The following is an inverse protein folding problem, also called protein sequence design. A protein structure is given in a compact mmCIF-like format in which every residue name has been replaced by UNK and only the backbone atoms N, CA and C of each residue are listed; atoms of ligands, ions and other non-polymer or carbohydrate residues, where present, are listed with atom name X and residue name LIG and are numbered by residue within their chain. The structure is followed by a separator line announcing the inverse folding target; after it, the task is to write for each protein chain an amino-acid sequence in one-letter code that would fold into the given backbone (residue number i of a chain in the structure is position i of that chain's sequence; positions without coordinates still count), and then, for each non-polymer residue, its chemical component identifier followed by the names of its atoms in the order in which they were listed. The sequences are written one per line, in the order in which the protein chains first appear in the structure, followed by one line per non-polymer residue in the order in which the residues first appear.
data_IF_962186424275
#
_entry.id   IF_962186424275
#
_cell.length_a   1.000
_cell.length_b   1.000
_cell.length_c   1.000
_cell.angle_alpha   90.00
_cell.angle_beta   90.00
_cell.angle_gamma   90.00
#
_symmetry.space_group_name_H-M   'P 1'
#
loop_
_entity.id
_entity.type
_entity.pdbx_description
1 polymer ?
#
# COMPACT_ATOMS: atom_id res chain seq x y z
N UNK A 1 48.16 7.40 36.94
CA UNK A 1 46.74 8.15 37.37
C UNK A 1 47.00 9.27 36.49
N UNK A 2 46.22 8.90 35.09
CA UNK A 2 45.72 9.58 34.30
C UNK A 2 44.83 9.60 33.72
N UNK A 3 43.53 10.77 34.15
CA UNK A 3 42.31 10.38 33.93
C UNK A 3 41.60 10.02 33.00
N UNK A 4 40.66 8.67 32.96
CA UNK A 4 39.93 8.05 31.87
C UNK A 4 38.70 9.54 31.17
N UNK A 5 39.00 9.70 30.28
CA UNK A 5 38.65 11.02 29.74
C UNK A 5 37.03 10.05 29.74
N UNK A 6 36.00 10.73 29.87
CA UNK A 6 34.62 10.04 30.15
C UNK A 6 34.49 10.23 28.50
N UNK A 7 33.52 9.11 28.18
CA UNK A 7 32.85 9.35 26.92
C UNK A 7 31.87 10.18 27.14
N UNK A 8 32.07 11.63 26.65
CA UNK A 8 30.97 12.15 25.99
C UNK A 8 29.69 11.62 25.31
N UNK A 9 28.55 11.31 25.90
CA UNK A 9 27.78 10.74 24.52
C UNK A 9 27.05 11.43 24.21
N UNK A 10 27.62 11.73 23.11
CA UNK A 10 26.97 12.91 21.85
C UNK A 10 25.86 12.15 22.08
N UNK A 11 24.55 13.60 21.82
CA UNK A 11 23.00 13.71 21.67
C UNK A 11 22.82 12.90 20.22
N UNK A 12 22.68 11.64 20.46
CA UNK A 12 21.79 11.32 19.41
C UNK A 12 20.98 12.58 18.24
N UNK A 13 21.62 12.94 17.69
CA UNK A 13 20.72 14.01 16.90
C UNK A 13 19.44 13.03 15.61
N UNK A 14 18.91 12.22 16.06
CA UNK A 14 17.95 11.31 15.76
C UNK A 14 17.02 12.02 14.97
N UNK A 15 17.03 12.48 13.86
CA UNK A 15 15.60 12.73 13.00
C UNK A 15 14.94 11.63 13.17
N UNK A 16 13.52 11.31 13.66
CA UNK A 16 12.40 10.56 13.34
C UNK A 16 11.37 11.18 12.15
N UNK A 17 11.47 10.02 11.14
CA UNK A 17 10.69 10.57 10.00
C UNK A 17 9.35 10.23 10.71
N UNK A 18 8.29 11.57 9.97
CA UNK A 18 7.06 11.01 10.25
C UNK A 18 6.00 11.20 9.18
N UNK A 19 5.19 10.37 8.53
CA UNK A 19 4.42 9.91 7.60
C UNK A 19 3.40 10.04 8.27
N UNK A 20 2.32 11.05 7.23
CA UNK A 20 0.50 11.61 7.01
C UNK A 20 0.05 10.92 6.54
N UNK A 21 -1.08 10.03 6.75
CA UNK A 21 -1.64 9.10 5.53
C UNK A 21 -3.21 9.98 5.85
N UNK A 22 -4.15 10.21 4.96
CA UNK A 22 -5.47 10.33 5.11
C UNK A 22 -6.40 9.37 5.86
N UNK A 23 -7.80 10.19 6.72
CA UNK A 23 -8.41 9.98 7.52
C UNK A 23 -9.31 9.02 7.00
N UNK A 24 -9.26 8.62 5.39
CA UNK A 24 -9.91 7.68 5.11
C UNK A 24 -9.67 6.33 4.95
N UNK A 25 -9.84 4.90 5.48
CA UNK A 25 -9.61 4.00 5.98
C UNK A 25 -8.78 3.18 4.87
N UNK A 26 -9.33 3.43 3.32
CA UNK A 26 -9.00 2.81 2.43
C UNK A 26 -7.99 3.73 1.42
N UNK A 27 -7.97 4.76 1.82
CA UNK A 27 -7.03 6.44 1.38
C UNK A 27 -5.41 5.74 1.94
N UNK A 28 -5.79 5.34 3.27
CA UNK A 28 -4.45 5.32 4.03
C UNK A 28 -4.13 3.71 3.93
N UNK A 29 -4.76 3.03 3.69
CA UNK A 29 -4.05 1.65 3.13
C UNK A 29 -2.99 1.80 2.10
N UNK A 30 -3.83 2.31 0.48
CA UNK A 30 -3.59 3.06 -0.42
C UNK A 30 -1.95 3.23 -0.48
N UNK A 31 -2.25 4.50 0.76
CA UNK A 31 -1.35 5.83 0.78
C UNK A 31 -0.07 4.79 1.12
N UNK A 32 -0.02 3.53 2.11
CA UNK A 32 0.91 2.72 2.50
C UNK A 32 1.91 2.05 1.48
N UNK A 33 0.64 1.13 0.53
CA UNK A 33 1.05 0.75 -0.27
C UNK A 33 2.05 1.46 -1.46
N UNK A 34 0.99 2.20 -1.73
CA UNK A 34 1.89 3.10 -2.59
C UNK A 34 3.21 3.92 -2.58
N UNK A 35 3.06 4.66 -1.58
CA UNK A 35 4.73 5.11 -0.86
C UNK A 35 4.98 5.13 -0.19
N UNK A 36 4.58 4.27 1.37
CA UNK A 36 5.27 3.98 2.39
C UNK A 36 6.05 2.57 2.03
N UNK A 37 5.44 2.04 1.97
CA UNK A 37 6.10 0.47 1.43
C UNK A 37 7.43 0.52 0.96
N UNK A 38 7.32 1.50 0.07
CA UNK A 38 8.92 1.54 -1.44
C UNK A 38 9.79 1.83 -0.57
N UNK A 39 9.30 3.28 0.48
CA UNK A 39 10.57 3.91 1.41
C UNK A 39 10.99 3.20 2.34
N UNK A 40 10.10 2.60 3.16
CA UNK A 40 10.25 0.81 4.07
C UNK A 40 11.42 0.24 3.54
N UNK A 41 10.65 -0.57 2.50
CA UNK A 41 12.04 -1.14 2.09
C UNK A 41 13.12 -0.84 1.57
N UNK A 42 13.52 0.28 0.88
CA UNK A 42 15.00 1.49 0.85
C UNK A 42 15.65 1.22 1.98
N UNK A 43 14.72 1.58 2.94
CA UNK A 43 15.79 2.40 4.61
C UNK A 43 16.43 1.08 4.68
N UNK A 44 15.87 -0.45 4.58
CA UNK A 44 15.67 -1.51 5.10
C UNK A 44 16.62 -2.27 4.40
N UNK A 45 17.07 -1.84 3.41
CA UNK A 45 17.51 -2.49 2.50
C UNK A 45 17.04 -4.08 2.13
N UNK A 46 15.60 -3.92 1.92
CA UNK A 46 14.96 -5.11 1.12
C UNK A 46 14.66 -4.85 -0.24
N UNK A 47 14.30 -5.40 -1.14
CA UNK A 47 13.06 -5.46 -2.00
C UNK A 47 11.85 -4.96 -2.14
N UNK A 48 11.50 -4.22 -2.57
CA UNK A 48 10.36 -3.92 -2.10
C UNK A 48 9.25 -4.70 -2.55
N UNK A 49 7.98 -5.08 -1.85
CA UNK A 49 7.04 -6.12 -2.03
C UNK A 49 6.55 -5.93 -3.38
N UNK A 50 6.46 -6.43 -4.67
CA UNK A 50 5.87 -6.67 -5.59
C UNK A 50 4.58 -7.50 -5.66
N UNK A 51 3.56 -7.24 -5.62
CA UNK A 51 2.52 -7.68 -5.77
C UNK A 51 2.29 -8.81 -7.32
N UNK A 52 1.40 -9.89 -7.33
CA UNK A 52 1.60 -10.65 -8.51
C UNK A 52 0.62 -9.91 -9.39
N UNK A 53 0.96 -9.61 -10.70
CA UNK A 53 -0.08 -9.39 -11.38
C UNK A 53 -0.52 -10.18 -12.52
N UNK A 54 -2.07 -10.34 -12.68
CA UNK A 54 -2.59 -11.60 -13.83
C UNK A 54 -3.79 -10.67 -14.26
N UNK A 55 -3.90 -11.37 -16.21
CA UNK A 55 -4.92 -11.04 -16.59
C UNK A 55 -6.36 -11.05 -16.43
N UNK A 56 -7.24 -11.03 -16.31
CA UNK A 56 -8.36 -11.20 -15.90
C UNK A 56 -9.61 -9.89 -16.55
N UNK A 57 -10.79 -10.96 -16.38
CA UNK A 57 -12.26 -10.54 -17.13
C UNK A 57 -12.95 -9.16 -15.82
N UNK A 58 -13.41 -8.44 -16.39
CA UNK A 58 -13.92 -7.44 -15.73
C UNK A 58 -15.20 -7.81 -15.87
N UNK A 59 -16.06 -8.33 -14.61
CA UNK A 59 -17.27 -8.74 -14.86
C UNK A 59 -18.63 -7.69 -14.61
N UNK A 60 -18.29 -6.36 -14.56
CA UNK A 60 -19.02 -5.41 -14.77
C UNK A 60 -18.44 -4.30 -16.09
N UNK A 61 -19.00 -2.64 -16.24
CA UNK A 61 -18.01 -1.98 -16.75
C UNK A 61 -17.80 -1.12 -15.67
N UNK A 62 -17.00 -0.48 -15.43
CA UNK A 62 -16.11 0.69 -14.94
C UNK A 62 -15.98 1.71 -15.39
N UNK A 63 -16.58 2.78 -14.74
CA UNK A 63 -15.76 4.08 -15.68
C UNK A 63 -14.77 4.50 -14.64
N UNK A 64 -13.44 4.92 -15.77
CA UNK A 64 -12.23 5.24 -15.23
C UNK A 64 -11.75 6.88 -15.62
N UNK A 65 -12.40 7.33 -13.95
CA UNK A 65 -11.79 9.19 -14.77
C UNK A 65 -11.10 9.91 -15.56
N UNK A 66 -10.71 10.39 -16.07
CA UNK A 66 -9.66 11.06 -16.99
C UNK A 66 -8.57 11.41 -16.11
N UNK A 67 -7.47 11.35 -15.97
CA UNK A 67 -6.40 12.12 -15.44
C UNK A 67 -5.51 11.79 -14.49
N UNK A 68 -6.61 10.54 -13.82
CA UNK A 68 -6.57 9.87 -12.50
C UNK A 68 -5.85 8.42 -12.52
N UNK A 69 -4.94 7.91 -11.39
CA UNK A 69 -4.78 6.31 -11.54
C UNK A 69 -5.81 6.03 -10.77
N UNK A 70 -7.04 4.94 -11.17
CA UNK A 70 -8.44 4.79 -10.06
C UNK A 70 -7.78 3.20 -9.85
N UNK A 71 -7.46 2.92 -8.48
CA UNK A 71 -7.04 1.77 -7.84
C UNK A 71 -8.74 1.00 -7.30
N UNK A 72 -8.76 0.37 -8.40
CA UNK A 72 -10.26 -0.35 -8.38
C UNK A 72 -10.21 -1.66 -7.10
N UNK A 73 -10.55 -2.19 -5.83
CA UNK A 73 -10.64 -2.98 -5.48
C UNK A 73 -11.57 -4.41 -6.21
N UNK A 74 -10.83 -5.68 -6.00
CA UNK A 74 -11.80 -6.19 -6.77
C UNK A 74 -11.45 -7.86 -6.02
N UNK A 75 -12.57 -8.83 -5.97
CA UNK A 75 -12.91 -9.92 -5.42
C UNK A 75 -12.80 -10.81 -7.07
N UNK A 76 -11.64 -11.93 -6.87
CA UNK A 76 -11.01 -12.63 -7.89
C UNK A 76 -11.90 -14.11 -7.94
N UNK A 77 -12.40 -14.51 -9.08
CA UNK A 77 -13.24 -16.23 -9.31
C UNK A 77 -12.54 -16.48 -10.43
N UNK A 78 -11.92 -17.56 -10.34
CA UNK A 78 -11.95 -18.86 -11.99
C UNK A 78 -13.44 -19.39 -12.29
N UNK A 79 -13.77 -18.95 -13.47
CA UNK A 79 -15.00 -19.64 -14.15
C UNK A 79 -14.43 -20.44 -15.13
N UNK A 80 -14.04 -21.91 -15.00
CA UNK A 80 -13.70 -22.54 -16.51
C UNK A 80 -11.95 -22.14 -16.20
N UNK A 81 -11.19 -21.85 -17.52
CA UNK A 81 -10.43 -21.36 -17.90
C UNK A 81 -10.11 -19.55 -17.43
N UNK A 82 -11.25 -19.40 -17.46
CA UNK A 82 -10.95 -17.65 -17.27
C UNK A 82 -11.31 -17.30 -16.05
N UNK A 83 -9.77 -16.40 -15.75
CA UNK A 83 -10.29 -15.54 -14.33
C UNK A 83 -11.00 -14.30 -14.62
N UNK A 84 -11.90 -14.06 -13.47
CA UNK A 84 -12.63 -13.14 -13.39
C UNK A 84 -12.50 -12.12 -12.43
N UNK A 85 -12.98 -11.15 -12.43
CA UNK A 85 -12.55 -9.69 -11.50
C UNK A 85 -14.09 -8.92 -11.03
N UNK A 86 -14.41 -9.01 -9.85
CA UNK A 86 -15.80 -8.52 -9.64
C UNK A 86 -15.33 -7.27 -8.84
N UNK A 87 -15.57 -5.75 -9.49
CA UNK A 87 -15.37 -4.69 -8.64
C UNK A 87 -16.44 -5.14 -7.67
N UNK A 88 -15.14 -4.16 -6.27
CA UNK A 88 -16.15 -4.03 -5.30
C UNK A 88 -16.87 -3.14 -4.55
N UNK A 89 -17.55 -2.83 -4.08
CA UNK A 89 -18.18 -1.47 -3.29
C UNK A 89 -16.68 -0.04 -3.38
N UNK A 90 -17.30 0.88 -3.82
CA UNK A 90 -16.57 2.03 -4.11
C UNK A 90 -16.62 3.14 -2.61
N UNK A 91 -15.70 3.78 -2.58
CA UNK A 91 -15.80 4.53 -1.49
C UNK A 91 -14.90 4.67 -0.75
N UNK A 92 -13.85 6.10 -0.02
CA UNK A 92 -12.60 5.57 0.84
C UNK A 92 -13.14 5.12 2.01
N UNK A 93 -14.36 5.44 2.68
CA UNK A 93 -14.19 4.69 3.79
C UNK A 93 -15.13 3.49 3.80
N UNK A 94 -15.17 2.95 3.17
CA UNK A 94 -15.67 1.29 2.73
C UNK A 94 -14.31 0.17 3.35
N UNK A 95 -14.23 0.17 4.51
CA UNK A 95 -13.67 -0.54 5.33
C UNK A 95 -13.70 -1.85 4.94
N UNK A 96 -14.81 -2.31 4.53
CA UNK A 96 -15.09 -3.94 4.52
C UNK A 96 -14.66 -4.26 3.01
N UNK A 97 -14.10 -3.53 1.74
CA UNK A 97 -13.78 -3.85 0.87
C UNK A 97 -12.53 -3.79 0.89
N UNK A 98 -11.63 -3.76 1.88
CA UNK A 98 -10.19 -4.05 2.32
C UNK A 98 -10.14 -5.57 2.60
N UNK A 99 -11.27 -6.43 2.97
CA UNK A 99 -11.53 -7.22 3.64
C UNK A 99 -11.56 -8.52 3.03
N UNK A 100 -12.62 -7.94 1.74
CA UNK A 100 -13.00 -8.72 0.82
C UNK A 100 -12.14 -8.52 -0.69
N UNK A 101 -10.97 -7.67 -0.88
CA UNK A 101 -10.36 -7.46 -1.80
C UNK A 101 -9.78 -8.57 -2.03
N UNK A 102 -9.74 -9.44 -3.10
CA UNK A 102 -8.28 -10.35 -3.65
C UNK A 102 -7.15 -9.48 -4.41
N UNK A 103 -7.24 -8.52 -4.82
CA UNK A 103 -6.44 -7.53 -5.34
C UNK A 103 -7.36 -6.07 -5.75
N UNK A 104 -6.08 -5.53 -6.64
CA UNK A 104 -6.80 -4.05 -7.06
C UNK A 104 -6.59 -3.56 -8.60
N UNK A 105 -7.24 -3.71 -9.41
CA UNK A 105 -7.17 -3.04 -10.88
C UNK A 105 -7.55 -2.08 -11.39
#
# INVERSE_FOLDING_TARGET
EIASGKEQERPRNDITPIIGVPGYPVSASLTVDIFVEPILAKWLGRKQNELQTEEAILTRKIVSPAGDDDFVRVAIGKVGDKLLAAPLSRGAGVITSLVQADGLA
#
